data_IF_303581471537
#
_entry.id   IF_303581471537
#
_cell.length_a   1.000
_cell.length_b   1.000
_cell.length_c   1.000
_cell.angle_alpha   90.00
_cell.angle_beta   90.00
_cell.angle_gamma   90.00
#
_symmetry.space_group_name_H-M   'P 1'
#
loop_
_entity.id
_entity.type
_entity.pdbx_description
1 polymer ?
#
# COMPACT_ATOMS: atom_id res chain seq x y z
N UNK A 1 10.66 1.41 -22.67
CA UNK A 1 9.85 0.48 -22.04
C UNK A 1 8.40 0.95 -21.97
N UNK A 2 7.54 -0.18 -22.34
CA UNK A 2 5.94 -0.50 -22.90
C UNK A 2 5.66 0.13 -21.94
N UNK A 3 4.44 1.27 -21.92
CA UNK A 3 3.63 1.86 -21.16
C UNK A 3 2.41 0.48 -20.80
N UNK A 4 2.32 1.25 -19.26
CA UNK A 4 1.07 -0.06 -18.29
C UNK A 4 -0.23 0.14 -18.96
N UNK A 5 -0.63 0.92 -20.07
CA UNK A 5 -1.94 0.80 -20.79
C UNK A 5 -1.73 -0.37 -21.87
N UNK A 6 -0.79 -0.62 -22.23
CA UNK A 6 -0.66 -1.37 -23.42
C UNK A 6 -0.49 -3.00 -22.83
N UNK A 7 0.40 -2.69 -21.88
CA UNK A 7 0.71 -4.12 -21.40
C UNK A 7 -0.65 -4.52 -20.47
N UNK A 8 -1.57 -3.78 -20.18
CA UNK A 8 -2.44 -3.93 -19.37
C UNK A 8 -3.41 -4.35 -20.64
N UNK A 9 -3.99 -4.31 -21.81
CA UNK A 9 -4.31 -4.32 -22.76
C UNK A 9 -4.12 -5.66 -23.19
N UNK A 10 -2.63 -6.17 -23.47
CA UNK A 10 -2.40 -7.22 -24.21
C UNK A 10 -2.51 -8.40 -22.63
N UNK A 11 -2.24 -7.80 -21.59
CA UNK A 11 -2.76 -9.16 -20.26
C UNK A 11 -4.49 -9.61 -20.63
N UNK A 12 -5.41 -8.36 -20.78
CA UNK A 12 -6.63 -8.65 -21.25
C UNK A 12 -7.06 -9.65 -22.08
N UNK A 13 -6.25 -9.41 -23.07
CA UNK A 13 -5.94 -10.77 -24.25
C UNK A 13 -5.76 -11.61 -24.23
N UNK A 14 -4.87 -12.05 -23.25
CA UNK A 14 -4.25 -13.17 -22.64
C UNK A 14 -2.93 -13.24 -22.60
N UNK A 15 -2.12 -12.45 -22.91
CA UNK A 15 -0.91 -12.39 -22.50
C UNK A 15 -0.47 -12.35 -21.48
N UNK A 16 -0.40 -13.22 -20.73
CA UNK A 16 0.67 -13.73 -19.17
C UNK A 16 1.85 -13.17 -19.04
N UNK A 17 3.04 -12.69 -20.04
CA UNK A 17 4.07 -12.29 -20.10
C UNK A 17 4.05 -10.97 -19.80
N UNK A 18 2.66 -10.28 -20.36
CA UNK A 18 2.26 -8.59 -20.29
C UNK A 18 2.21 -8.22 -19.24
N UNK A 19 1.29 -9.20 -17.89
CA UNK A 19 0.76 -9.15 -16.71
C UNK A 19 1.71 -9.35 -15.67
N UNK A 20 3.02 -9.83 -15.59
CA UNK A 20 4.34 -10.68 -15.41
C UNK A 20 4.80 -8.92 -15.66
N UNK A 21 4.87 -8.65 -16.30
CA UNK A 21 5.74 -7.45 -16.61
C UNK A 21 4.88 -6.44 -15.66
N UNK A 22 3.73 -6.09 -15.26
CA UNK A 22 3.01 -5.23 -14.57
C UNK A 22 3.61 -5.85 -12.91
N UNK A 23 3.25 -7.10 -12.94
CA UNK A 23 3.32 -7.26 -11.31
C UNK A 23 5.05 -7.15 -11.19
N UNK A 24 6.01 -7.51 -12.10
CA UNK A 24 7.63 -6.90 -11.63
C UNK A 24 7.81 -5.05 -11.36
N UNK A 25 6.78 -4.60 -12.07
CA UNK A 25 6.93 -3.21 -12.41
C UNK A 25 5.91 -2.79 -10.79
N UNK A 26 5.11 -3.14 -10.15
CA UNK A 26 4.63 -2.83 -9.24
C UNK A 26 4.36 -3.47 -7.76
N UNK A 27 5.00 -4.39 -7.63
CA UNK A 27 5.37 -5.35 -6.71
C UNK A 27 5.49 -4.81 -5.66
N UNK A 28 6.30 -4.19 -5.55
CA UNK A 28 7.41 -3.71 -4.36
C UNK A 28 6.46 -2.61 -3.68
N UNK A 29 5.84 -1.67 -4.40
CA UNK A 29 5.04 -0.27 -4.07
C UNK A 29 3.63 -1.30 -3.36
N UNK A 30 3.00 -2.36 -3.68
CA UNK A 30 1.98 -2.87 -3.26
C UNK A 30 2.36 -3.80 -2.19
N UNK A 31 3.17 -4.57 -1.87
CA UNK A 31 3.66 -4.97 -1.05
C UNK A 31 4.31 -4.03 0.26
N UNK A 32 5.12 -2.52 -0.18
CA UNK A 32 4.80 -1.33 0.60
C UNK A 32 3.76 -1.32 1.31
N UNK A 33 2.77 -1.45 0.06
CA UNK A 33 1.48 -0.72 0.98
C UNK A 33 0.65 -1.45 2.12
N UNK A 34 0.72 -2.78 1.35
CA UNK A 34 0.56 -3.86 2.68
C UNK A 34 0.78 -3.57 3.79
N UNK A 35 2.28 -3.89 4.16
CA UNK A 35 2.79 -4.12 5.35
C UNK A 35 2.91 -2.89 6.29
N UNK A 36 2.33 -1.51 5.59
CA UNK A 36 2.21 -0.18 6.68
C UNK A 36 0.46 -0.75 7.05
N UNK A 37 -0.49 -0.75 6.34
CA UNK A 37 -1.52 -1.07 6.58
C UNK A 37 -1.85 -2.12 7.42
N UNK A 38 -1.12 -3.71 7.30
CA UNK A 38 -1.78 -4.56 8.03
C UNK A 38 -0.03 -4.39 9.56
N UNK A 39 -0.97 -5.82 10.25
CA UNK A 39 0.68 -5.83 11.80
C UNK A 39 1.01 -6.76 11.54
N UNK A 40 1.40 -7.72 10.37
CA UNK A 40 2.22 -8.70 10.35
C UNK A 40 2.32 -8.99 8.98
N UNK A 41 3.53 -9.17 8.88
CA UNK A 41 4.30 -9.72 7.35
C UNK A 41 3.54 -10.64 6.10
N UNK A 42 3.10 -11.58 7.39
CA UNK A 42 2.42 -12.64 6.68
C UNK A 42 1.28 -11.88 5.99
N UNK A 43 0.72 -11.47 6.99
CA UNK A 43 -0.61 -10.72 6.03
C UNK A 43 -0.63 -9.57 5.54
N UNK A 44 0.18 -9.16 5.12
CA UNK A 44 1.00 -8.23 4.18
C UNK A 44 0.98 -8.95 2.71
N UNK A 45 2.23 -10.23 3.08
CA UNK A 45 2.42 -11.30 1.69
C UNK A 45 0.91 -11.61 0.90
N UNK A 46 -0.43 -11.97 1.54
CA UNK A 46 -1.78 -12.75 1.80
C UNK A 46 -2.08 -11.38 0.51
N UNK A 47 -2.30 -10.22 1.46
CA UNK A 47 -3.16 -9.26 0.84
C UNK A 47 -2.88 -8.74 -0.52
N UNK A 48 -0.80 -8.81 -0.17
CA UNK A 48 -0.24 -8.52 -1.71
C UNK A 48 -0.28 -9.39 -3.28
N UNK A 49 -0.22 -10.85 -2.96
CA UNK A 49 -0.74 -11.77 -3.47
C UNK A 49 -2.08 -12.05 -4.14
N UNK A 50 -3.39 -11.56 -3.15
CA UNK A 50 -4.43 -11.68 -3.29
C UNK A 50 -5.03 -10.46 -4.45
N UNK A 51 -4.20 -9.34 -4.01
CA UNK A 51 -4.48 -7.96 -4.83
C UNK A 51 -3.98 -8.15 -6.33
N UNK A 52 -2.54 -8.93 -6.65
CA UNK A 52 -2.43 -9.51 -7.87
C UNK A 52 -3.59 -10.63 -8.52
N UNK A 53 -3.66 -11.33 -8.18
CA UNK A 53 -4.56 -12.66 -8.28
C UNK A 53 -6.44 -11.96 -8.71
N UNK A 54 -6.63 -10.69 -8.37
CA UNK A 54 -7.46 -9.69 -7.85
C UNK A 54 -7.46 -9.44 -9.47
N UNK A 55 -6.49 -8.44 -8.71
CA UNK A 55 -5.84 -7.82 -10.19
C UNK A 55 -6.14 -8.41 -12.24
N UNK A 56 -5.52 -9.48 -12.11
CA UNK A 56 -5.33 -10.33 -12.76
C UNK A 56 -6.64 -10.89 -13.10
N UNK A 57 -7.34 -11.09 -12.74
CA UNK A 57 -9.14 -11.66 -13.02
C UNK A 57 -9.66 -10.50 -13.46
N UNK A 58 -9.51 -9.24 -13.16
CA UNK A 58 -10.18 -7.95 -12.96
C UNK A 58 -9.19 -7.00 -14.32
N UNK A 59 -8.28 -7.50 -14.98
CA UNK A 59 -7.20 -6.72 -16.11
C UNK A 59 -8.72 -6.03 -17.06
N UNK A 60 -9.27 -6.84 -17.47
CA UNK A 60 -9.92 -6.17 -18.58
C UNK A 60 -11.07 -5.46 -18.51
N UNK A 61 -10.90 -4.83 -17.14
CA UNK A 61 -11.86 -3.68 -16.11
C UNK A 61 -10.99 -2.80 -16.55
N UNK A 62 -9.97 -2.42 -16.78
CA UNK A 62 -9.08 -1.64 -16.65
C UNK A 62 -9.53 -0.66 -17.72
N UNK A 63 -10.03 0.61 -17.74
CA UNK A 63 -9.95 1.56 -19.19
C UNK A 63 -9.04 2.95 -18.81
N UNK A 64 -7.93 2.74 -18.58
CA UNK A 64 -7.13 3.58 -18.45
C UNK A 64 -6.65 4.53 -17.52
N UNK A 65 -5.65 5.61 -17.59
CA UNK A 65 -5.86 6.25 -16.10
C UNK A 65 -4.54 5.72 -15.80
N UNK A 66 -4.29 5.98 -14.31
CA UNK A 66 -3.30 5.58 -13.39
C UNK A 66 -4.08 3.78 -12.96
N UNK A 67 -2.56 3.17 -13.62
CA UNK A 67 -3.14 1.85 -13.64
C UNK A 67 -2.49 1.80 -11.68
N UNK A 68 -1.57 2.01 -11.47
CA UNK A 68 -1.33 2.65 -9.95
C UNK A 68 -2.60 2.43 -9.00
N UNK A 69 -2.96 3.68 -9.24
CA UNK A 69 -4.17 4.36 -8.37
C UNK A 69 -5.42 2.61 -8.72
N UNK A 70 -5.80 2.26 -10.10
CA UNK A 70 -6.41 0.87 -9.80
C UNK A 70 -5.67 -0.09 -9.42
N UNK A 71 -4.65 -0.61 -9.33
CA UNK A 71 -4.55 -1.58 -8.84
C UNK A 71 -4.06 -1.76 -7.21
N UNK A 72 -3.94 0.26 -6.55
CA UNK A 72 -3.82 0.30 -5.35
C UNK A 72 -5.06 0.37 -4.57
N UNK A 73 -6.42 0.22 -5.28
CA UNK A 73 -7.54 0.14 -4.75
C UNK A 73 -7.87 -0.82 -4.55
N UNK A 74 -7.62 -2.26 -5.86
CA UNK A 74 -7.55 -3.77 -5.31
C UNK A 74 -7.42 -3.99 -3.98
N UNK A 75 -5.56 -3.62 -3.79
CA UNK A 75 -4.72 -4.25 -2.99
C UNK A 75 -5.56 -3.46 -1.48
N UNK A 76 -6.02 -2.28 -1.53
CA UNK A 76 -6.91 -1.33 -0.18
C UNK A 76 -8.11 -2.54 -0.20
N UNK A 77 -8.75 -2.99 -1.09
CA UNK A 77 -9.96 -3.94 -1.20
C UNK A 77 -9.72 -5.04 -0.38
N UNK A 78 -8.50 -5.98 -1.02
CA UNK A 78 -7.90 -7.38 -0.47
C UNK A 78 -7.89 -6.77 1.25
N UNK A 79 -6.88 -5.69 1.83
CA UNK A 79 -6.73 -5.81 2.85
C UNK A 79 -8.44 -5.05 3.92
N UNK A 80 -8.93 -4.58 3.38
CA UNK A 80 -10.37 -4.50 3.85
C UNK A 80 -11.00 -5.78 4.19
N UNK A 81 -10.79 -6.78 2.99
CA UNK A 81 -11.54 -8.08 3.06
C UNK A 81 -10.42 -9.07 4.51
N UNK A 82 -9.22 -8.89 3.82
CA UNK A 82 -8.54 -9.94 4.93
C UNK A 82 -8.64 -9.85 6.44
N UNK A 83 -8.95 -8.34 7.10
CA UNK A 83 -9.52 -7.54 8.35
C UNK A 83 -10.99 -8.36 8.52
N UNK A 84 -11.89 -7.99 7.65
CA UNK A 84 -13.31 -8.53 7.73
C UNK A 84 -13.20 -10.09 8.29
N UNK A 85 -12.45 -10.76 7.90
CA UNK A 85 -12.19 -12.48 7.79
C UNK A 85 -11.49 -12.95 9.39
N UNK A 86 -10.78 -11.42 10.06
CA UNK A 86 -10.15 -11.97 11.29
C UNK A 86 -11.20 -11.29 11.94
N UNK A 87 -11.98 -11.99 12.70
CA UNK A 87 -12.62 -12.13 13.98
C UNK A 87 -11.83 -11.24 14.86
N UNK A 88 -12.47 -10.19 15.67
CA UNK A 88 -11.61 -9.95 17.38
C UNK A 88 -11.11 -11.46 17.26
N UNK A 89 -9.68 -11.70 17.99
CA UNK A 89 -9.45 -12.40 18.95
C UNK A 89 -7.79 -11.47 18.97
N UNK A 90 -8.19 -10.78 20.49
CA UNK A 90 -7.32 -10.47 20.96
C UNK A 90 -5.67 -11.21 21.20
N UNK A 91 -5.11 -11.15 20.42
CA UNK A 91 -3.60 -11.62 20.71
C UNK A 91 -2.63 -10.64 20.28
N UNK A 92 -1.30 -9.80 21.20
CA UNK A 92 -0.50 -9.04 21.14
C UNK A 92 0.19 -10.60 20.84
N UNK A 93 1.16 -11.02 19.54
CA UNK A 93 2.07 -11.46 18.97
C UNK A 93 3.45 -10.34 18.20
N UNK A 94 4.53 -10.01 18.82
CA UNK A 94 5.75 -9.02 18.68
C UNK A 94 6.48 -10.07 18.32
N UNK A 95 6.48 -10.68 16.61
CA UNK A 95 7.58 -10.81 16.03
C UNK A 95 7.40 -10.19 14.51
N UNK A 96 7.94 -9.01 14.44
CA UNK A 96 8.12 -8.44 13.13
C UNK A 96 9.08 -9.66 12.63
N UNK A 97 9.09 -10.52 11.94
CA UNK A 97 10.25 -10.71 11.38
C UNK A 97 10.82 -9.94 9.71
N UNK A 98 11.27 -9.49 9.57
CA UNK A 98 12.55 -8.36 8.77
C UNK A 98 13.10 -9.02 7.42
N UNK A 99 12.04 -9.45 6.69
CA UNK A 99 12.91 -9.90 5.27
C UNK A 99 13.35 -8.81 4.83
N UNK A 100 14.83 -8.49 4.79
CA UNK A 100 15.70 -7.29 4.39
C UNK A 100 15.81 -7.52 2.52
N UNK A 101 15.34 -6.78 1.92
CA UNK A 101 15.59 -6.30 0.61
C UNK A 101 17.03 -5.37 0.87
N UNK A 102 18.29 -6.15 0.05
CA UNK A 102 19.14 -5.29 -0.07
C UNK A 102 19.29 -3.82 -0.45
N UNK A 103 19.12 -3.54 0.89
CA UNK A 103 19.17 -1.43 0.96
C UNK A 103 20.14 -1.48 2.13
N UNK A 104 21.05 -0.33 1.57
CA UNK A 104 22.20 -0.05 2.67
C UNK A 104 21.66 0.26 4.21
N UNK A 105 22.25 0.05 5.15
CA UNK A 105 22.12 -0.72 6.49
C UNK A 105 20.93 0.73 7.32
N UNK A 106 21.87 2.04 6.49
CA UNK A 106 21.21 3.24 6.78
C UNK A 106 20.16 3.21 6.79
N UNK A 107 19.67 3.50 5.31
CA UNK A 107 18.29 3.34 4.78
C UNK A 107 17.29 2.42 5.08
N UNK A 108 17.90 1.05 5.81
CA UNK A 108 16.72 0.31 6.46
C UNK A 108 16.12 0.48 7.93
N UNK A 109 17.34 1.45 8.42
CA UNK A 109 16.99 1.89 10.11
C UNK A 109 15.91 3.15 9.65
N UNK A 110 16.35 4.19 8.61
CA UNK A 110 15.34 5.47 8.48
C UNK A 110 14.53 4.40 8.14
N UNK A 111 13.86 3.36 7.35
CA UNK A 111 12.61 2.64 6.98
C UNK A 111 11.63 1.90 7.96
N UNK A 112 12.56 1.84 8.97
CA UNK A 112 12.34 1.08 10.63
C UNK A 112 11.76 2.05 11.14
N UNK A 113 12.00 3.10 11.52
CA UNK A 113 11.69 4.18 12.32
C UNK A 113 10.26 4.92 11.44
N UNK A 114 10.38 5.24 10.16
CA UNK A 114 8.96 5.27 9.41
C UNK A 114 7.95 4.47 9.93
N UNK A 115 8.39 3.04 9.52
CA UNK A 115 6.83 1.81 9.44
C UNK A 115 6.63 1.70 11.09
N UNK A 116 7.17 2.21 12.00
CA UNK A 116 6.82 2.08 13.21
C UNK A 116 6.10 3.84 13.62
N UNK A 117 6.31 4.41 13.15
CA UNK A 117 6.06 6.05 12.80
C UNK A 117 4.44 5.85 12.90
N UNK A 118 4.27 5.56 11.37
CA UNK A 118 3.39 5.01 10.96
C UNK A 118 1.81 3.90 12.00
N UNK A 119 2.81 3.38 12.85
CA UNK A 119 1.34 2.23 13.28
C UNK A 119 1.31 3.38 14.27
N UNK A 120 1.47 4.44 14.61
CA UNK A 120 0.73 5.02 15.83
C UNK A 120 0.18 6.34 15.73
N UNK A 121 -0.39 6.43 14.22
CA UNK A 121 -1.17 7.20 13.42
C UNK A 121 -2.75 6.31 13.83
N UNK A 122 -3.53 7.24 13.84
CA UNK A 122 -4.83 6.90 14.19
C UNK A 122 -5.32 6.19 12.10
N UNK A 123 -5.96 5.22 12.18
CA UNK A 123 -5.71 4.43 11.39
C UNK A 123 -6.43 4.90 10.02
N UNK A 124 -7.76 5.80 9.84
CA UNK A 124 -7.59 6.55 8.56
C UNK A 124 -6.34 7.62 7.99
N UNK A 125 -5.77 8.32 9.22
CA UNK A 125 -4.87 8.77 8.80
C UNK A 125 -3.47 7.95 8.52
N UNK A 126 -3.41 7.31 9.01
CA UNK A 126 -2.53 5.76 8.41
C UNK A 126 -2.73 5.81 7.23
N UNK A 127 -3.89 5.37 6.93
CA UNK A 127 -4.52 4.52 5.37
C UNK A 127 -4.02 6.11 4.13
N UNK A 128 -5.21 6.99 4.70
CA UNK A 128 -4.47 8.45 3.74
C UNK A 128 -2.68 8.72 3.60
N UNK A 129 -2.03 8.35 4.41
CA UNK A 129 -0.60 8.99 4.10
C UNK A 129 -0.18 7.91 3.61
N UNK A 130 -0.47 6.34 3.75
CA UNK A 130 0.05 5.51 3.09
C UNK A 130 -0.30 5.32 1.52
N UNK A 131 -1.56 5.82 1.38
CA UNK A 131 -1.87 5.86 -0.22
C UNK A 131 -1.64 7.26 -1.19
N UNK A 132 -1.22 8.35 -0.30
CA UNK A 132 -1.34 9.75 -0.29
C UNK A 132 0.33 9.72 -0.85
N UNK A 133 0.92 9.52 0.27
CA UNK A 133 2.47 9.64 0.51
C UNK A 133 3.38 8.84 -0.33
N UNK A 134 2.91 7.55 0.49
CA UNK A 134 4.12 5.92 0.28
C UNK A 134 3.53 5.39 -1.08
N UNK A 135 2.23 5.21 -1.12
CA UNK A 135 2.18 5.03 -2.68
C UNK A 135 1.85 5.86 -3.83
N UNK A 136 1.97 6.89 -3.73
CA UNK A 136 1.93 8.00 -4.59
C UNK A 136 0.84 8.43 -5.43
N UNK A 137 -0.69 8.22 -4.59
CA UNK A 137 -1.73 8.15 -5.09
C UNK A 137 -2.33 10.04 -4.90
N UNK A 138 -2.85 10.65 -6.16
CA UNK A 138 -3.64 12.07 -5.45
C UNK A 138 -4.57 11.55 -4.78
N UNK A 139 -4.62 12.79 -3.93
CA UNK A 139 -6.07 12.82 -2.44
C UNK A 139 -7.31 12.31 -3.44
N UNK A 140 -7.39 12.73 -4.99
CA UNK A 140 -8.93 12.36 -5.67
C UNK A 140 -8.95 10.64 -5.78
N UNK A 141 -7.35 10.54 -6.50
CA UNK A 141 -7.29 8.91 -6.26
C UNK A 141 -7.67 8.13 -4.87
N UNK A 142 -6.86 8.76 -3.97
CA UNK A 142 -7.24 7.66 -2.73
C UNK A 142 -8.62 8.50 -2.11
N UNK A 143 -9.48 9.18 -2.66
CA UNK A 143 -11.22 9.53 -1.85
C UNK A 143 -11.79 8.29 -2.88
N UNK A 144 -11.47 8.12 -4.17
CA UNK A 144 -12.19 7.29 -5.10
C UNK A 144 -11.48 5.55 -4.36
N UNK A 145 -10.58 5.31 -3.96
CA UNK A 145 -9.86 3.85 -3.37
C UNK A 145 -10.63 4.19 -2.25
N UNK A 146 -10.88 4.84 -1.09
CA UNK A 146 -11.33 4.84 0.23
C UNK A 146 -12.59 4.66 0.37
N UNK A 147 -13.33 5.79 -0.57
CA UNK A 147 -14.43 6.05 -0.21
C UNK A 147 -14.68 7.34 0.80
N UNK A 148 -13.47 7.77 1.42
CA UNK A 148 -13.68 8.96 1.82
C UNK A 148 -13.81 10.54 1.38
N UNK A 149 -14.86 11.37 1.59
CA UNK A 149 -14.83 12.58 0.90
C UNK A 149 -13.35 12.92 0.95
N UNK A 150 -13.32 13.83 -0.45
CA UNK A 150 -11.99 14.73 -0.39
C UNK A 150 -11.12 15.22 0.18
N UNK A 151 -12.25 16.31 1.03
CA UNK A 151 -11.75 17.07 2.20
C UNK A 151 -11.28 16.29 3.26
N UNK A 152 -11.90 15.08 3.59
CA UNK A 152 -11.31 14.41 4.65
C UNK A 152 -10.12 13.58 4.15
N UNK A 153 -9.90 13.10 3.42
CA UNK A 153 -8.38 12.44 2.84
C UNK A 153 -7.29 13.64 3.05
N UNK A 154 -8.02 14.73 2.23
CA UNK A 154 -6.83 15.84 2.48
C UNK A 154 -6.45 16.28 4.36
N UNK A 155 -7.82 16.14 5.22
CA UNK A 155 -7.06 16.45 6.65
C UNK A 155 -6.74 15.38 6.75
N UNK A 156 -6.89 14.29 6.62
CA UNK A 156 -6.31 13.00 6.97
C UNK A 156 -4.76 13.34 6.80
N UNK A 157 -4.48 13.14 5.47
CA UNK A 157 -2.96 13.20 5.07
C UNK A 157 -2.10 14.40 5.86
N UNK A 158 -2.82 15.47 6.04
CA UNK A 158 -2.07 16.59 6.48
C UNK A 158 -1.94 16.46 8.05
N UNK A 159 -2.83 15.83 8.71
CA UNK A 159 -2.51 15.77 9.75
C UNK A 159 -1.77 14.52 10.70
N UNK A 160 -1.78 13.41 9.42
CA UNK A 160 -1.09 12.05 9.59
C UNK A 160 0.57 12.72 9.15
N UNK A 161 0.54 13.64 8.15
CA UNK A 161 1.98 14.01 7.55
C UNK A 161 2.69 14.88 9.22
N UNK A 162 1.82 15.80 9.66
CA UNK A 162 2.71 16.62 11.02
C UNK A 162 2.52 15.88 12.26
N UNK A 163 1.92 14.79 12.62
CA UNK A 163 2.47 13.23 13.26
C UNK A 163 4.11 13.22 13.52
N UNK A 164 3.77 12.50 12.30
CA UNK A 164 4.76 11.76 11.58
C UNK A 164 6.24 12.80 11.75
N UNK A 165 6.15 13.78 11.03
CA UNK A 165 7.25 15.09 11.04
C UNK A 165 7.50 15.06 13.09
N UNK A 166 6.79 15.20 13.78
CA UNK A 166 6.45 15.80 15.09
C UNK A 166 7.29 14.65 15.90
N UNK A 167 7.25 13.58 15.53
CA UNK A 167 7.84 12.19 15.83
C UNK A 167 8.92 12.15 15.41
N UNK A 168 9.06 11.89 14.28
CA UNK A 168 10.74 11.30 13.44
C UNK A 168 11.79 12.87 14.36
N UNK A 169 10.83 13.99 14.70
CA UNK A 169 12.18 14.69 14.87
C UNK A 169 12.62 15.10 16.50
N UNK A 170 12.02 13.94 17.11
CA UNK A 170 12.20 13.90 18.30
C UNK A 170 12.76 12.62 18.73
N UNK A 171 12.82 11.81 17.84
CA UNK A 171 13.50 10.47 17.87
C UNK A 171 15.15 10.81 16.43
N UNK A 172 15.43 11.73 16.77
CA UNK A 172 16.94 12.19 16.07
C UNK A 172 17.57 13.13 17.08
N UNK A 173 16.61 13.44 18.28
CA UNK A 173 17.59 14.29 19.61
C UNK A 173 18.07 13.58 20.46
N UNK A 174 17.42 12.55 20.37
CA UNK A 174 17.87 11.31 21.94
C UNK A 174 19.06 10.39 20.96
#
# INVERSE_FOLDING_TARGET
MKPNIDLARDAASGQEAAFEALVRRHQGMVRGMARRLTAHAAEADDVAQAAFLTAWRKIGTYRGGSFKAWLCTIAYREFLQARRKKKPEVEFDESAHIIAFDTSAARMAEHLDLDRALKTLPENQRICVVLCVASGLSHSEASTATGFPLGTVKSHVNRGVAALRKQLATDHVA
#
